data_IF_537047472771
#
_entry.id   IF_537047472771
#
_cell.length_a   1.000
_cell.length_b   1.000
_cell.length_c   1.000
_cell.angle_alpha   90.00
_cell.angle_beta   90.00
_cell.angle_gamma   90.00
#
_symmetry.space_group_name_H-M   'P 1'
#
loop_
_entity.id
_entity.type
_entity.pdbx_description
1 polymer ?
#
# COMPACT_ATOMS: atom_id res chain seq x y z
N UNK A 1 -25.24 10.75 -4.67
CA UNK A 1 -23.60 10.35 -4.72
C UNK A 1 -23.26 9.58 -5.86
N UNK A 2 -22.67 9.63 -6.45
CA UNK A 2 -22.45 8.27 -7.55
C UNK A 2 -21.65 6.84 -6.84
N UNK A 3 -22.35 5.91 -6.78
CA UNK A 3 -21.60 4.79 -6.43
C UNK A 3 -20.97 4.23 -7.19
N UNK A 4 -19.49 4.33 -6.90
CA UNK A 4 -18.46 3.86 -7.70
C UNK A 4 -18.40 2.41 -7.71
N UNK A 5 -18.10 1.70 -8.55
CA UNK A 5 -17.64 0.54 -8.61
C UNK A 5 -16.14 0.09 -8.89
N UNK A 6 -15.36 -0.42 -7.84
CA UNK A 6 -14.06 -0.64 -7.62
C UNK A 6 -13.44 -1.86 -7.17
N UNK A 7 -12.27 -2.29 -7.84
CA UNK A 7 -11.90 -3.28 -7.40
C UNK A 7 -10.12 -2.84 -7.41
N UNK A 8 -9.65 -3.31 -5.87
CA UNK A 8 -8.25 -3.21 -5.02
C UNK A 8 -7.38 -4.20 -5.30
N UNK A 9 -6.34 -4.05 -5.50
CA UNK A 9 -5.33 -5.81 -5.69
C UNK A 9 -4.09 -5.32 -4.78
N UNK A 10 -4.08 -5.86 -3.77
CA UNK A 10 -2.87 -5.63 -3.03
C UNK A 10 -1.82 -6.65 -2.45
N UNK A 11 -0.70 -6.73 -3.04
CA UNK A 11 0.18 -7.91 -3.09
C UNK A 11 1.63 -7.58 -2.76
N UNK A 12 2.06 -6.36 -2.30
CA UNK A 12 3.06 -6.06 -2.05
C UNK A 12 4.02 -6.70 -0.56
N UNK A 13 3.02 -7.82 -0.07
CA UNK A 13 3.52 -8.33 1.57
C UNK A 13 3.35 -10.02 0.75
N UNK A 14 3.59 -10.97 2.32
CA UNK A 14 3.35 -11.86 1.99
C UNK A 14 2.00 -12.75 1.99
N UNK A 15 1.22 -11.37 2.04
CA UNK A 15 -0.16 -11.51 1.71
C UNK A 15 -0.99 -11.28 0.03
N UNK A 16 -1.89 -11.72 -0.64
CA UNK A 16 -2.33 -11.47 -1.44
C UNK A 16 -3.92 -11.32 -1.07
N UNK A 17 -4.27 -9.75 -1.25
CA UNK A 17 -5.35 -9.55 -0.98
C UNK A 17 -5.84 -8.78 -1.68
N UNK A 18 -7.19 -8.97 -2.07
CA UNK A 18 -8.33 -8.25 -2.79
C UNK A 18 -9.67 -7.61 -2.35
N UNK A 19 -9.86 -6.38 -2.75
CA UNK A 19 -11.47 -5.40 -2.39
C UNK A 19 -12.30 -5.05 -3.58
N UNK A 20 -13.53 -5.21 -3.39
CA UNK A 20 -14.65 -4.69 -4.76
C UNK A 20 -15.06 -3.89 -3.59
N UNK A 21 -15.41 -3.20 -4.41
CA UNK A 21 -16.78 -2.02 -3.89
C UNK A 21 -17.93 -1.96 -4.64
N UNK A 22 -19.26 -1.40 -4.29
CA UNK A 22 -20.30 -0.62 -4.88
C UNK A 22 -20.99 -0.85 -4.07
N UNK A 23 -21.67 0.73 -4.60
CA UNK A 23 -22.78 1.36 -4.02
C UNK A 23 -22.64 1.64 -2.31
N UNK A 24 -21.21 1.59 -1.92
CA UNK A 24 -20.71 1.93 -0.21
C UNK A 24 -20.22 -0.29 0.19
N UNK A 25 -20.90 -0.89 -0.48
CA UNK A 25 -20.77 -2.41 0.46
C UNK A 25 -19.28 -2.39 -0.36
N UNK A 26 -18.54 -3.33 0.54
CA UNK A 26 -17.53 -3.52 0.27
C UNK A 26 -17.29 -5.06 0.69
N UNK A 27 -16.72 -6.04 -0.24
CA UNK A 27 -16.10 -7.27 0.05
C UNK A 27 -14.90 -7.05 -0.05
N UNK A 28 -13.99 -8.87 0.49
CA UNK A 28 -13.16 -8.63 0.32
C UNK A 28 -12.45 -10.24 0.85
N UNK A 29 -11.46 -10.40 -0.05
CA UNK A 29 -10.81 -12.00 0.19
C UNK A 29 -9.76 -11.39 0.54
N UNK A 30 -8.82 -12.71 0.66
CA UNK A 30 -6.92 -12.57 1.14
C UNK A 30 -6.88 -13.73 1.23
N UNK A 31 -5.59 -14.00 0.92
CA UNK A 31 -4.60 -15.34 0.81
C UNK A 31 -3.47 -15.31 1.42
N UNK A 32 -2.87 -16.22 2.05
CA UNK A 32 -1.41 -15.96 2.67
C UNK A 32 -1.17 -17.41 3.16
N UNK A 33 -0.34 -18.12 2.23
CA UNK A 33 0.78 -17.31 1.84
C UNK A 33 0.40 -16.98 0.41
N UNK A 34 1.28 -15.48 -0.16
CA UNK A 34 0.13 -14.95 -1.54
C UNK A 34 0.11 -15.67 -2.53
N UNK A 35 1.05 -16.79 -3.09
CA UNK A 35 1.17 -17.90 -3.89
C UNK A 35 -0.25 -18.56 -4.19
N UNK A 36 -0.30 -18.80 -3.10
CA UNK A 36 -1.34 -20.13 -3.21
C UNK A 36 -2.71 -19.50 -3.97
N UNK A 37 -3.03 -18.13 -3.81
CA UNK A 37 -4.22 -17.20 -4.79
C UNK A 37 -4.01 -16.64 -6.04
N UNK A 38 -2.63 -16.67 -6.68
CA UNK A 38 -2.44 -15.80 -7.87
C UNK A 38 -2.75 -15.90 -8.42
N UNK A 39 -2.57 -17.51 -8.74
CA UNK A 39 -3.82 -18.04 -10.28
C UNK A 39 -4.81 -18.00 -10.53
N UNK A 40 -5.83 -17.58 -9.56
CA UNK A 40 -6.88 -17.80 -8.83
C UNK A 40 -7.39 -16.29 -8.83
N UNK A 41 -6.57 -14.89 -8.96
CA UNK A 41 -6.74 -14.03 -8.78
C UNK A 41 -8.27 -12.93 -9.65
N UNK A 42 -8.31 -13.32 -10.77
CA UNK A 42 -9.51 -13.08 -11.41
C UNK A 42 -10.69 -13.82 -10.97
N UNK A 43 -10.46 -15.31 -10.48
CA UNK A 43 -11.73 -15.99 -10.03
C UNK A 43 -12.65 -15.16 -8.88
N UNK A 44 -11.42 -15.43 -8.04
CA UNK A 44 -11.79 -14.40 -6.58
C UNK A 44 -11.71 -12.72 -6.68
N UNK A 45 -11.76 -12.07 -7.58
CA UNK A 45 -12.07 -11.17 -8.11
C UNK A 45 -13.43 -11.11 -8.63
N UNK A 46 -13.99 -11.98 -9.68
CA UNK A 46 -15.62 -12.40 -9.65
C UNK A 46 -16.21 -12.47 -8.88
N UNK A 47 -15.52 -13.20 -7.65
CA UNK A 47 -16.74 -13.81 -7.05
C UNK A 47 -16.70 -12.71 -5.96
N UNK A 48 -16.01 -11.41 -5.72
CA UNK A 48 -16.21 -10.62 -5.22
C UNK A 48 -16.69 -9.09 -5.65
N UNK A 49 -17.31 -9.32 -6.93
CA UNK A 49 -17.68 -8.05 -7.93
C UNK A 49 -19.47 -9.33 -7.62
N UNK A 50 -19.38 -10.47 -7.83
CA UNK A 50 -20.92 -10.87 -7.97
C UNK A 50 -21.74 -10.55 -6.80
N UNK A 51 -20.78 -11.42 -5.65
CA UNK A 51 -21.29 -10.89 -4.53
C UNK A 51 -22.00 -9.25 -4.34
N UNK A 52 -21.31 -8.81 -4.82
CA UNK A 52 -22.06 -6.86 -5.05
C UNK A 52 -23.06 -6.74 -6.04
N UNK A 53 -23.24 -8.01 -7.10
CA UNK A 53 -24.37 -7.46 -7.88
C UNK A 53 -23.89 -7.34 -9.36
N UNK A 54 -22.17 -6.85 -9.06
CA UNK A 54 -21.60 -6.29 -10.58
C UNK A 54 -20.71 -7.64 -11.25
N UNK A 55 -20.06 -7.28 -12.59
CA UNK A 55 -19.30 -7.86 -13.18
C UNK A 55 -18.21 -6.95 -13.65
N UNK A 56 -17.06 -7.22 -14.11
CA UNK A 56 -15.46 -6.37 -14.63
C UNK A 56 -16.57 -5.00 -15.14
N UNK A 57 -17.05 -5.24 -16.23
CA UNK A 57 -17.51 -4.54 -16.93
C UNK A 57 -18.10 -3.54 -16.57
N UNK A 58 -18.72 -3.31 -14.86
CA UNK A 58 -19.28 -2.88 -14.17
C UNK A 58 -18.07 -1.52 -13.52
N UNK A 59 -16.68 -1.88 -13.54
CA UNK A 59 -15.97 -1.24 -12.44
C UNK A 59 -15.36 -0.02 -13.50
N UNK A 60 -15.34 0.98 -12.80
CA UNK A 60 -15.30 2.44 -12.61
C UNK A 60 -13.76 2.49 -13.17
N UNK A 61 -13.13 2.27 -11.75
CA UNK A 61 -11.35 2.17 -11.78
C UNK A 61 -10.84 0.75 -11.36
N UNK A 62 -9.91 0.81 -11.34
CA UNK A 62 -9.38 -0.45 -10.61
C UNK A 62 -7.70 0.28 -9.79
N UNK A 63 -7.16 -0.50 -8.50
CA UNK A 63 -6.60 0.30 -7.69
C UNK A 63 -5.25 -1.12 -7.53
N UNK A 64 -4.17 -0.70 -7.38
CA UNK A 64 -3.12 -1.49 -6.64
C UNK A 64 -2.21 -0.92 -5.92
N UNK A 65 -1.39 -1.80 -5.20
CA UNK A 65 -0.47 -1.31 -3.95
C UNK A 65 0.72 -1.41 -5.00
N UNK A 66 1.32 -0.46 -5.18
CA UNK A 66 2.29 0.10 -6.24
C UNK A 66 3.61 -0.02 -5.44
N UNK A 67 3.87 -0.11 -4.30
CA UNK A 67 4.65 -0.78 -3.49
C UNK A 67 4.86 0.28 -2.44
N UNK A 68 6.13 0.46 -1.94
CA UNK A 68 7.32 -0.56 -1.55
C UNK A 68 6.79 -1.77 -0.93
N UNK A 69 7.55 -3.28 -1.39
CA UNK A 69 7.23 -4.15 -0.64
C UNK A 69 8.11 -5.55 -1.72
N UNK A 70 7.30 -6.75 -2.02
CA UNK A 70 7.54 -7.96 -2.76
C UNK A 70 7.75 -7.89 -4.23
N UNK A 71 8.88 -7.59 -4.81
CA UNK A 71 9.02 -7.37 -6.23
C UNK A 71 8.38 -8.07 -7.27
N UNK A 72 8.02 -9.63 -6.76
CA UNK A 72 6.94 -10.55 -7.78
C UNK A 72 5.58 -9.88 -7.21
N UNK A 73 5.11 -9.66 -6.05
CA UNK A 73 3.80 -9.66 -5.81
C UNK A 73 3.82 -7.91 -6.41
N UNK A 74 4.16 -7.04 -6.14
CA UNK A 74 3.99 -5.67 -7.33
C UNK A 74 3.67 -5.37 -8.37
N UNK A 75 4.59 -6.53 -9.55
CA UNK A 75 3.92 -6.75 -11.03
C UNK A 75 3.16 -7.70 -10.97
N UNK A 76 2.39 -8.93 -10.05
CA UNK A 76 1.39 -9.20 -10.18
C UNK A 76 -0.08 -8.01 -10.26
N UNK A 77 0.26 -7.58 -8.74
CA UNK A 77 -0.78 -5.98 -8.69
C UNK A 77 -1.02 -5.23 -9.98
N UNK A 78 0.37 -4.23 -10.22
CA UNK A 78 0.28 -4.01 -11.70
C UNK A 78 -0.68 -4.34 -12.54
N UNK A 79 -0.07 -5.49 -13.24
CA UNK A 79 -0.28 -6.51 -14.46
C UNK A 79 -1.86 -6.55 -14.01
N UNK A 80 -2.49 -7.38 -12.85
CA UNK A 80 -3.64 -7.01 -12.83
C UNK A 80 -4.45 -6.03 -12.77
N UNK A 81 -4.40 -4.88 -12.55
CA UNK A 81 -4.99 -4.03 -12.58
C UNK A 81 -4.64 -3.05 -14.36
N UNK A 82 -3.24 -2.99 -14.71
CA UNK A 82 -3.47 -2.76 -15.99
C UNK A 82 -4.32 -3.80 -17.07
N UNK A 83 -4.48 -5.40 -16.62
CA UNK A 83 -5.82 -5.88 -17.71
C UNK A 83 -6.70 -5.81 -17.36
N UNK A 84 -7.67 -5.43 -16.67
CA UNK A 84 -8.82 -4.95 -16.33
C UNK A 84 -8.84 -3.59 -16.42
N UNK A 85 -7.64 -3.22 -16.32
CA UNK A 85 -8.39 -1.68 -16.87
C UNK A 85 -7.92 -0.98 -18.31
N UNK A 86 -7.25 -1.77 -19.22
CA UNK A 86 -7.27 -1.73 -20.48
C UNK A 86 -8.28 -2.44 -21.07
N UNK A 87 -9.06 -3.45 -20.25
CA UNK A 87 -10.16 -4.09 -20.75
C UNK A 87 -11.40 -3.32 -20.56
N UNK A 88 -11.55 -2.55 -19.64
CA UNK A 88 -12.13 -1.46 -19.38
C UNK A 88 -12.60 -0.21 -19.80
N UNK A 89 -11.44 0.19 -20.59
CA UNK A 89 -10.73 1.55 -20.64
C UNK A 89 -11.42 2.64 -19.37
N UNK A 90 -10.78 1.91 -18.47
CA UNK A 90 -10.92 2.83 -17.09
C UNK A 90 -9.53 3.00 -16.46
N UNK A 91 -9.40 3.83 -15.41
CA UNK A 91 -8.23 4.74 -14.93
C UNK A 91 -8.10 3.86 -13.93
N UNK A 92 -6.67 3.99 -13.40
CA UNK A 92 -6.11 2.87 -12.56
C UNK A 92 -5.63 4.40 -11.41
N UNK A 93 -5.93 3.62 -9.83
CA UNK A 93 -5.40 4.24 -8.79
C UNK A 93 -4.02 3.66 -8.21
N UNK A 94 -2.90 4.00 -8.43
CA UNK A 94 -1.28 3.57 -7.75
C UNK A 94 -1.47 4.56 -6.50
N UNK A 95 -1.52 3.38 -5.38
CA UNK A 95 -1.76 3.55 -3.79
C UNK A 95 -0.39 2.90 -3.62
N UNK A 96 0.50 3.83 -2.33
CA UNK A 96 1.87 3.52 -2.14
C UNK A 96 1.27 2.43 -0.71
N UNK A 97 1.56 0.92 -0.36
CA UNK A 97 1.48 0.08 0.33
C UNK A 97 1.80 0.46 1.70
N UNK A 98 2.42 1.87 1.83
CA UNK A 98 2.93 2.38 3.51
C UNK A 98 1.63 2.94 3.74
N UNK A 99 1.12 3.71 2.88
CA UNK A 99 -0.01 4.49 2.84
C UNK A 99 -1.25 3.61 3.15
N UNK A 100 -1.18 2.39 2.51
CA UNK A 100 -2.19 1.36 2.96
C UNK A 100 -1.97 1.26 4.57
N UNK A 101 -0.68 0.80 4.67
CA UNK A 101 -0.21 0.14 6.22
C UNK A 101 -0.83 0.86 6.95
N UNK A 102 -0.31 2.30 7.19
CA UNK A 102 -0.78 3.49 8.18
C UNK A 102 -1.94 3.72 7.85
N UNK A 103 -2.93 3.21 6.84
CA UNK A 103 -4.51 3.87 7.31
C UNK A 103 -4.73 2.29 8.10
N UNK A 104 -4.28 1.15 8.03
CA UNK A 104 -5.27 -0.02 8.53
C UNK A 104 -4.63 0.12 9.48
N UNK A 105 -3.56 0.96 9.89
CA UNK A 105 -3.11 1.07 11.94
C UNK A 105 -4.42 2.20 12.45
N UNK A 106 -4.44 2.97 12.02
CA UNK A 106 -5.49 3.66 12.23
C UNK A 106 -4.90 5.15 12.74
N UNK A 107 -5.81 5.99 13.96
CA UNK A 107 -5.37 7.55 14.16
C UNK A 107 -3.77 7.38 14.72
N UNK A 108 -2.80 8.62 14.50
CA UNK A 108 -1.60 8.40 14.37
C UNK A 108 -0.31 9.24 13.67
N UNK A 109 1.07 8.85 14.13
CA UNK A 109 2.15 8.99 13.47
C UNK A 109 2.56 8.08 13.01
N UNK A 110 3.07 7.40 12.06
CA UNK A 110 3.31 6.10 11.71
C UNK A 110 4.46 6.02 10.91
N UNK A 111 5.31 5.50 11.67
CA UNK A 111 6.86 5.45 11.34
C UNK A 111 7.02 3.81 10.76
N UNK A 112 7.06 3.56 9.43
CA UNK A 112 7.31 2.44 9.02
C UNK A 112 8.33 1.80 8.20
N UNK A 113 9.01 0.72 8.69
CA UNK A 113 10.28 0.27 8.27
C UNK A 113 10.22 -1.43 8.04
N UNK A 114 10.49 -1.26 6.63
CA UNK A 114 10.36 -3.11 6.22
C UNK A 114 11.82 -2.91 5.57
N UNK A 115 12.40 -4.39 5.81
CA UNK A 115 13.76 -4.90 5.51
C UNK A 115 13.52 -4.79 4.00
N UNK A 116 14.22 -4.27 2.84
CA UNK A 116 14.98 -4.14 1.78
C UNK A 116 15.81 -4.93 1.13
N UNK A 117 16.22 -6.30 2.04
CA UNK A 117 17.70 -6.96 1.81
C UNK A 117 18.39 -6.00 1.94
N UNK A 118 19.74 -6.89 1.61
CA UNK A 118 21.46 -6.32 1.70
C UNK A 118 21.65 -5.05 2.46
N UNK A 119 20.93 -5.49 4.45
CA UNK A 119 20.84 -4.04 5.13
C UNK A 119 20.60 -3.22 4.72
N UNK A 120 19.81 -2.57 3.91
CA UNK A 120 19.17 -1.61 3.64
C UNK A 120 17.42 -1.51 4.48
N UNK A 121 17.40 -0.55 4.77
CA UNK A 121 15.57 -0.46 4.66
C UNK A 121 14.85 0.51 4.03
N UNK A 122 13.25 -0.19 3.55
CA UNK A 122 12.30 0.93 2.91
C UNK A 122 11.59 1.71 4.26
N UNK A 123 11.78 2.90 4.23
CA UNK A 123 11.02 3.44 5.38
C UNK A 123 10.53 4.53 4.93
N UNK A 124 9.15 4.87 5.47
CA UNK A 124 7.83 5.88 5.44
C UNK A 124 7.40 6.59 6.70
N UNK A 125 6.91 7.76 6.45
CA UNK A 125 6.42 8.56 7.52
C UNK A 125 5.02 9.15 7.37
N UNK A 126 3.95 8.44 7.68
CA UNK A 126 2.67 8.39 7.63
C UNK A 126 2.07 9.02 8.56
N UNK A 127 0.56 10.29 8.76
CA UNK A 127 -0.23 10.96 9.36
C UNK A 127 -1.83 10.37 9.36
N UNK A 128 -2.06 9.87 9.84
CA UNK A 128 -3.42 9.69 9.73
C UNK A 128 -4.49 10.68 11.01
N UNK A 129 -5.13 11.01 10.51
CA UNK A 129 -5.97 12.23 11.49
C UNK A 129 -7.15 11.29 11.66
N UNK A 130 -8.00 11.40 12.84
CA UNK A 130 -9.00 10.79 13.12
C UNK A 130 -10.21 11.17 12.13
N UNK A 131 -10.05 11.92 11.66
CA UNK A 131 -11.36 12.74 11.01
C UNK A 131 -11.38 12.54 9.63
N UNK A 132 -10.07 11.91 9.17
CA UNK A 132 -9.60 11.52 7.62
C UNK A 132 -9.22 10.39 7.89
N UNK A 133 -10.05 9.28 6.66
CA UNK A 133 -9.94 8.14 6.06
C UNK A 133 -8.40 7.85 5.45
N UNK A 134 -8.08 8.93 4.76
CA UNK A 134 -6.88 8.53 3.71
C UNK A 134 -5.82 9.39 5.00
N UNK A 135 -4.64 8.11 5.03
CA UNK A 135 -2.87 9.04 5.74
C UNK A 135 -2.30 10.23 4.35
N UNK A 136 -1.89 11.31 5.39
CA UNK A 136 -0.90 12.39 4.85
C UNK A 136 0.37 11.55 4.81
N UNK A 137 1.43 11.22 4.00
CA UNK A 137 2.80 11.33 3.50
C UNK A 137 3.06 12.73 4.41
N UNK A 138 4.13 12.41 5.46
CA UNK A 138 4.94 13.52 5.89
C UNK A 138 6.64 13.45 5.41
N UNK A 139 6.62 12.62 4.70
CA UNK A 139 8.05 12.12 4.15
C UNK A 139 7.46 10.95 3.06
N UNK A 140 8.22 11.69 1.44
CA UNK A 140 8.50 10.42 0.44
C UNK A 140 8.71 8.77 0.92
N UNK A 141 8.50 7.67 0.62
CA UNK A 141 9.23 6.30 0.67
C UNK A 141 10.12 6.21 0.23
N UNK A 142 11.31 5.76 1.38
CA UNK A 142 12.34 5.99 0.95
C UNK A 142 13.39 4.73 0.81
N UNK A 143 14.12 4.47 0.25
CA UNK A 143 15.41 3.33 0.50
C UNK A 143 16.41 4.20 1.73
N UNK A 144 16.50 3.46 3.15
CA UNK A 144 17.77 3.82 3.62
C UNK A 144 18.47 2.80 4.35
N UNK A 145 19.37 3.85 5.10
CA UNK A 145 20.55 2.75 5.58
C UNK A 145 20.15 2.89 7.46
N UNK A 146 19.11 1.76 7.72
CA UNK A 146 18.64 1.71 8.81
C UNK A 146 19.54 2.23 10.01
N UNK A 147 21.56 1.84 10.15
CA UNK A 147 21.85 2.59 11.22
C UNK A 147 22.08 3.69 11.29
N UNK A 148 21.66 4.52 10.85
CA UNK A 148 21.80 5.78 10.28
C UNK A 148 20.63 6.84 10.05
N UNK A 149 19.69 6.33 9.51
CA UNK A 149 18.09 6.75 9.71
C UNK A 149 17.70 7.46 10.61
N UNK A 150 17.26 9.05 10.24
CA UNK A 150 16.24 9.67 11.75
C UNK A 150 15.01 9.96 10.99
N UNK A 151 14.06 9.55 11.48
CA UNK A 151 12.33 10.18 11.20
C UNK A 151 12.85 11.62 11.14
N UNK A 152 12.03 12.53 10.56
CA UNK A 152 11.87 13.59 10.60
C UNK A 152 11.02 13.93 11.94
N UNK A 153 11.37 15.53 12.69
CA UNK A 153 10.19 15.70 13.48
C UNK A 153 10.90 14.95 14.72
N UNK A 154 10.12 15.31 16.23
CA UNK A 154 10.08 15.08 17.43
C UNK A 154 8.70 14.55 17.89
N UNK A 155 7.64 14.60 16.97
CA UNK A 155 6.53 13.86 17.70
C UNK A 155 6.60 12.49 18.03
N UNK A 156 5.51 11.52 19.15
CA UNK A 156 5.52 10.48 18.90
C UNK A 156 5.55 9.66 18.03
N UNK A 157 5.73 8.58 18.29
CA UNK A 157 5.96 7.53 16.54
C UNK A 157 5.24 6.18 16.97
N UNK A 158 4.31 5.84 16.33
CA UNK A 158 4.34 4.05 16.02
C UNK A 158 5.31 3.24 14.84
N UNK A 159 5.56 2.31 15.59
CA UNK A 159 6.54 1.89 14.83
C UNK A 159 5.57 0.51 14.18
N UNK A 160 5.87 0.75 12.84
CA UNK A 160 4.89 -0.42 11.66
C UNK A 160 6.35 -1.17 11.00
N UNK A 161 5.73 -2.67 10.38
CA UNK A 161 6.56 -3.22 9.82
C UNK A 161 7.79 -4.08 10.47
N UNK A 162 8.24 -5.35 9.69
CA UNK A 162 9.15 -6.34 10.48
C UNK A 162 10.90 -5.32 10.42
N UNK A 163 10.67 -4.53 9.57
CA UNK A 163 11.88 -3.54 9.62
C UNK A 163 12.46 -3.48 10.94
N UNK A 164 11.31 -3.18 12.10
CA UNK A 164 11.91 -2.31 13.16
C UNK A 164 12.35 -3.45 14.22
N UNK A 165 12.16 -4.52 13.92
CA UNK A 165 12.65 -6.40 14.75
C UNK A 165 13.96 -6.20 14.15
N UNK A 166 14.38 -6.30 12.29
CA UNK A 166 15.14 -6.35 12.08
C UNK A 166 16.15 -5.37 12.01
N UNK A 167 16.51 -4.59 12.32
CA UNK A 167 17.31 -3.39 12.60
C UNK A 167 17.64 -2.86 13.92
N UNK A 168 18.22 -3.01 15.14
CA UNK A 168 18.46 -3.02 16.40
C UNK A 168 18.76 -1.36 16.34
N UNK A 169 19.76 -0.82 15.46
CA UNK A 169 20.04 0.46 15.69
C UNK A 169 18.72 1.44 15.28
N UNK A 170 18.06 1.20 14.42
CA UNK A 170 17.38 1.64 13.93
C UNK A 170 15.55 1.89 15.31
N UNK A 171 15.51 0.85 15.91
CA UNK A 171 14.80 0.69 17.03
C UNK A 171 15.42 1.36 17.92
N UNK A 172 16.63 1.25 18.75
CA UNK A 172 17.12 2.42 19.52
C UNK A 172 17.40 3.71 19.22
N UNK A 173 17.66 4.16 18.57
CA UNK A 173 18.04 5.60 18.12
C UNK A 173 16.78 5.99 18.08
N UNK A 174 15.46 5.39 17.93
CA UNK A 174 13.83 6.43 17.96
C UNK A 174 13.36 5.55 19.30
N UNK A 175 14.34 5.17 20.17
CA UNK A 175 13.54 4.48 21.59
C UNK A 175 12.69 5.57 22.23
N UNK A 176 13.06 6.89 22.46
CA UNK A 176 12.10 7.69 23.06
C UNK A 176 11.11 8.19 22.49
N UNK A 177 10.86 7.89 21.60
CA UNK A 177 9.73 8.01 20.93
C UNK A 177 9.00 7.54 20.02
N UNK A 178 9.48 6.55 20.57
CA UNK A 178 8.50 5.16 19.94
C UNK A 178 7.43 5.26 21.32
N UNK A 179 5.38 4.78 20.70
CA UNK A 179 4.37 4.59 21.49
C UNK A 179 4.61 3.48 21.49
N UNK A 180 4.76 2.13 20.66
CA UNK A 180 4.43 0.85 20.45
C UNK A 180 4.84 0.15 18.92
N UNK A 181 4.88 -0.78 19.06
CA UNK A 181 5.87 -1.89 17.54
C UNK A 181 4.61 -2.44 17.30
N UNK A 182 4.03 -2.62 16.02
CA UNK A 182 3.02 -3.46 15.36
C UNK A 182 3.81 -4.06 13.96
N UNK A 183 4.86 -5.17 14.36
CA UNK A 183 6.01 -5.81 13.16
C UNK A 183 5.12 -6.38 12.41
N UNK A 184 3.93 -7.05 12.89
CA UNK A 184 3.57 -8.11 11.87
C UNK A 184 1.87 -7.53 11.07
N UNK A 185 2.08 -6.25 11.11
CA UNK A 185 0.74 -5.65 10.15
C UNK A 185 1.21 -5.41 9.19
N UNK A 186 0.02 -6.26 8.08
CA UNK A 186 0.38 -5.89 6.52
C UNK A 186 -0.60 -4.91 5.61
N UNK A 187 -0.33 -4.76 4.68
CA UNK A 187 -1.08 -4.08 4.31
C UNK A 187 -2.43 -4.75 3.31
N UNK A 188 -3.47 -4.13 3.35
CA UNK A 188 -4.92 -4.99 2.64
C UNK A 188 -5.20 -4.08 1.55
N UNK A 189 -6.14 -4.61 0.84
CA UNK A 189 -6.89 -4.43 -0.71
C UNK A 189 -8.14 -3.21 -0.13
N UNK A 190 -8.82 -3.89 1.14
CA UNK A 190 -9.54 -3.52 1.74
C UNK A 190 -9.27 -1.51 2.44
N UNK A 191 -8.49 -1.40 2.97
CA UNK A 191 -7.56 -0.31 3.52
C UNK A 191 -6.83 0.63 2.03
N UNK A 192 -6.55 -0.14 1.23
CA UNK A 192 -6.16 0.67 0.19
C UNK A 192 -7.40 1.29 -1.13
N UNK A 193 -8.73 0.52 -0.93
CA UNK A 193 -9.84 0.36 -1.72
C UNK A 193 -9.94 2.23 -1.14
N UNK A 194 -9.89 2.15 0.27
CA UNK A 194 -10.85 3.91 0.76
C UNK A 194 -10.03 4.84 0.13
N UNK A 195 -8.29 4.39 0.43
CA UNK A 195 -7.52 5.38 -0.09
C UNK A 195 -7.99 5.98 -1.88
N UNK A 196 -7.69 4.63 -2.84
CA UNK A 196 -8.18 4.93 -3.89
C UNK A 196 -9.56 5.45 -4.12
N UNK A 197 -10.35 5.48 -3.62
CA UNK A 197 -11.63 6.36 -4.06
C UNK A 197 -11.80 7.63 -3.45
N UNK A 198 -11.10 8.34 -2.49
CA UNK A 198 -10.88 9.34 -3.06
C UNK A 198 -9.52 10.22 -3.75
N UNK A 199 -8.60 9.55 -3.98
CA UNK A 199 -7.92 9.42 -5.13
C UNK A 199 -8.71 9.58 -6.88
N UNK A 200 -9.26 8.20 -7.09
CA UNK A 200 -10.59 8.77 -8.28
C UNK A 200 -11.34 9.88 -8.00
N UNK A 201 -11.94 9.96 -6.67
CA UNK A 201 -13.19 11.04 -7.04
C UNK A 201 -12.05 12.50 -6.92
N UNK A 202 -10.82 12.39 -6.67
CA UNK A 202 -10.10 14.06 -7.13
C UNK A 202 -9.48 13.95 -8.57
N UNK A 203 -9.70 12.44 -9.27
CA UNK A 203 -9.17 12.67 -10.61
C UNK A 203 -7.58 12.49 -10.39
N UNK A 204 -7.24 12.24 -9.38
CA UNK A 204 -5.70 11.73 -9.07
C UNK A 204 -5.57 10.15 -10.15
N UNK A 205 -5.42 10.01 -10.83
CA UNK A 205 -5.52 8.78 -10.84
C UNK A 205 -4.54 8.58 -12.71
N UNK A 206 -4.26 7.53 -12.99
CA UNK A 206 -3.23 7.54 -14.03
C UNK A 206 -4.11 6.28 -15.41
N UNK A 207 -3.30 6.46 -16.19
CA UNK A 207 -3.72 5.68 -17.94
C UNK A 207 -3.17 4.24 -17.21
N UNK A 208 -3.90 2.81 -18.14
CA UNK A 208 -3.22 1.93 -17.70
C UNK A 208 -1.87 1.45 -18.26
N UNK A 209 -1.50 2.42 -19.44
CA UNK A 209 -0.47 2.48 -19.54
C UNK A 209 0.99 2.92 -18.17
N UNK A 210 0.49 4.01 -17.61
CA UNK A 210 1.69 4.10 -16.32
C UNK A 210 1.32 3.65 -14.91
N UNK A 211 0.21 2.88 -15.25
CA UNK A 211 0.17 1.67 -14.00
C UNK A 211 1.39 1.13 -13.64
N UNK A 212 2.22 1.48 -13.44
CA UNK A 212 3.73 0.55 -12.89
C UNK A 212 3.98 0.83 -11.64
N UNK A 213 4.68 -0.41 -11.15
CA UNK A 213 5.44 -0.46 -9.59
C UNK A 213 6.24 0.99 -9.71
N UNK A 214 6.02 0.83 -8.04
CA UNK A 214 7.42 1.78 -7.62
C UNK A 214 8.45 1.24 -6.74
N UNK A 215 9.39 1.50 -7.93
CA UNK A 215 10.89 0.74 -7.37
C UNK A 215 11.59 1.84 -6.54
N UNK A 216 11.72 1.72 -4.89
CA UNK A 216 12.86 2.64 -4.41
C UNK A 216 14.10 2.50 -4.65
N UNK A 217 14.57 3.29 -5.93
CA UNK A 217 15.79 2.87 -6.07
C UNK A 217 16.93 3.42 -5.14
N UNK A 218 18.26 3.27 -4.35
CA UNK A 218 18.95 3.77 -4.01
C UNK A 218 18.47 5.50 -3.10
N UNK A 219 19.48 5.01 -1.74
CA UNK A 219 19.25 6.01 -0.89
C UNK A 219 19.69 7.35 -1.18
N UNK A 220 18.73 8.58 -0.98
CA UNK A 220 18.50 9.61 -0.62
C UNK A 220 19.77 10.54 -0.30
N UNK A 221 20.99 9.80 0.22
CA UNK A 221 21.91 10.30 1.27
C UNK A 221 23.33 9.90 0.42
N UNK A 222 22.77 9.86 -0.87
CA UNK A 222 24.49 9.20 -2.01
C UNK A 222 24.56 11.34 -2.15
N UNK A 223 23.65 12.33 -2.22
CA UNK A 223 24.15 13.53 -3.08
C UNK A 223 24.37 14.56 -2.04
N UNK A 224 25.32 14.35 -1.09
CA UNK A 224 26.37 15.33 -0.19
C UNK A 224 27.19 14.66 -0.52
N UNK A 225 28.03 15.36 -1.22
CA UNK A 225 29.72 14.74 -1.90
C UNK A 225 30.20 15.03 -2.80
N UNK A 226 29.87 16.24 -3.57
CA UNK A 226 30.84 16.27 -4.59
C UNK A 226 31.05 17.73 -4.27
#
# INVERSE_FOLDING_TARGET
MSESCALAVEASSERLSLAACRGGRVESFSAMPARTATAAIYEHAAELLVRLGAGFADLDYVAFGCGPGSFTGLRLAAAAAQSLAYAGGIPVCRVSSFAVLAAGAGPGVHAICQDARMGAAHAGLYRVEAERDVPVALMADALVDPALYLFPGNQPLIALGGGWQAFAAMRERHAARLLGLRADCLPSARDLLRIADQDFRAGRTVAPADALPEYLGQSPVSRLGS
#
